data_IF_991849204556
#
_entry.id   IF_991849204556
#
_cell.length_a   1.000
_cell.length_b   1.000
_cell.length_c   1.000
_cell.angle_alpha   90.00
_cell.angle_beta   90.00
_cell.angle_gamma   90.00
#
_symmetry.space_group_name_H-M   'P 1'
#
loop_
_entity.id
_entity.type
_entity.pdbx_description
1 polymer ?
#
# COMPACT_ATOMS: atom_id res chain seq x y z
N UNK A 1 34.05 2.07 -32.87
CA UNK A 1 35.12 1.35 -31.66
C UNK A 1 34.94 -0.22 -32.23
N UNK A 2 35.74 -1.06 -32.27
CA UNK A 2 35.62 -2.40 -32.36
C UNK A 2 34.42 -3.00 -31.52
N UNK A 3 33.39 -4.05 -31.48
CA UNK A 3 32.59 -4.47 -31.01
C UNK A 3 33.12 -6.25 -31.04
N UNK A 4 33.42 -6.72 -29.63
CA UNK A 4 33.30 -7.82 -29.44
C UNK A 4 31.96 -8.71 -28.94
N UNK A 5 32.00 -9.89 -29.32
CA UNK A 5 30.93 -10.78 -28.84
C UNK A 5 31.64 -12.24 -28.81
N UNK A 6 31.41 -12.95 -28.26
CA UNK A 6 30.85 -14.82 -27.58
C UNK A 6 30.37 -15.44 -28.88
N UNK A 7 31.09 -16.40 -29.85
CA UNK A 7 30.55 -17.23 -30.66
C UNK A 7 29.86 -18.31 -29.81
N UNK A 8 29.31 -18.57 -30.84
CA UNK A 8 28.32 -20.08 -30.39
C UNK A 8 29.11 -21.24 -29.76
N UNK A 9 30.65 -21.19 -30.00
CA UNK A 9 30.85 -21.98 -29.50
C UNK A 9 32.09 -21.81 -28.10
N UNK A 10 31.53 -20.22 -27.97
CA UNK A 10 31.75 -20.15 -26.34
C UNK A 10 33.22 -19.05 -26.68
N UNK A 11 33.75 -18.90 -27.69
CA UNK A 11 35.05 -18.30 -27.68
C UNK A 11 34.56 -16.66 -28.18
N UNK A 12 35.56 -15.74 -27.26
CA UNK A 12 35.29 -14.16 -27.92
C UNK A 12 35.72 -14.12 -29.14
N UNK A 13 35.16 -13.07 -29.59
CA UNK A 13 35.80 -12.79 -31.15
C UNK A 13 35.76 -11.37 -31.52
N UNK A 14 36.08 -10.87 -32.83
CA UNK A 14 35.59 -9.28 -33.09
C UNK A 14 34.25 -9.82 -34.08
N UNK A 15 33.10 -8.69 -33.87
CA UNK A 15 32.25 -8.62 -34.45
C UNK A 15 32.60 -8.19 -35.73
N UNK A 16 32.26 -8.78 -36.52
CA UNK A 16 32.61 -7.86 -38.26
C UNK A 16 31.47 -7.57 -38.70
N UNK A 17 30.17 -7.68 -38.16
CA UNK A 17 28.82 -7.26 -38.85
C UNK A 17 28.79 -5.96 -38.99
N UNK A 18 28.46 -5.36 -39.35
CA UNK A 18 27.15 -4.01 -39.51
C UNK A 18 26.54 -3.54 -39.01
N UNK A 19 26.50 -2.19 -38.45
CA UNK A 19 25.49 -2.09 -37.63
C UNK A 19 23.65 -2.74 -37.86
N UNK A 20 23.90 -3.37 -36.45
CA UNK A 20 21.81 -3.94 -36.41
C UNK A 20 22.22 -5.00 -37.11
N UNK A 21 22.90 -5.63 -37.70
CA UNK A 21 22.99 -7.61 -38.66
C UNK A 21 24.43 -8.60 -37.86
N UNK A 22 24.09 -8.28 -36.01
CA UNK A 22 24.91 -9.46 -36.18
C UNK A 22 24.30 -10.49 -36.12
N UNK A 23 24.69 -12.07 -36.18
CA UNK A 23 23.98 -12.83 -36.57
C UNK A 23 23.83 -13.87 -34.97
N UNK A 24 24.76 -13.02 -33.85
CA UNK A 24 25.33 -13.91 -32.97
C UNK A 24 24.87 -13.18 -31.70
N UNK A 25 23.69 -11.95 -31.98
CA UNK A 25 22.96 -11.49 -30.77
C UNK A 25 22.80 -9.94 -31.27
N UNK A 26 21.72 -9.37 -29.98
CA UNK A 26 20.93 -7.78 -29.91
C UNK A 26 22.47 -7.65 -29.58
N UNK A 27 22.16 -6.01 -29.45
CA UNK A 27 23.29 -5.02 -28.82
C UNK A 27 23.79 -5.61 -27.39
N UNK A 28 23.36 -6.40 -26.62
CA UNK A 28 23.20 -6.27 -25.29
C UNK A 28 24.22 -7.17 -24.69
N UNK A 29 24.99 -7.93 -26.25
CA UNK A 29 25.75 -9.43 -26.14
C UNK A 29 26.81 -8.65 -26.61
N UNK A 30 27.26 -7.38 -27.24
CA UNK A 30 28.12 -6.59 -27.50
C UNK A 30 29.58 -5.94 -26.03
N UNK A 31 30.54 -6.43 -26.77
CA UNK A 31 31.81 -6.17 -25.29
C UNK A 31 33.03 -4.73 -26.06
N UNK A 32 32.95 -3.81 -25.78
CA UNK A 32 34.04 -2.75 -26.06
C UNK A 32 35.34 -3.35 -26.44
N UNK A 33 35.58 -4.52 -25.61
CA UNK A 33 37.07 -5.06 -25.59
C UNK A 33 37.13 -6.62 -25.69
N UNK A 34 38.08 -6.86 -25.74
CA UNK A 34 38.07 -8.74 -26.12
C UNK A 34 37.93 -9.40 -24.57
N UNK A 35 38.57 -8.71 -23.48
CA UNK A 35 38.66 -9.43 -21.90
C UNK A 35 37.27 -9.15 -21.42
N UNK A 36 36.63 -8.53 -21.80
CA UNK A 36 35.58 -8.32 -20.92
C UNK A 36 34.31 -9.56 -21.81
N UNK A 37 34.55 -9.65 -22.96
CA UNK A 37 33.88 -10.46 -23.57
C UNK A 37 34.68 -12.23 -23.47
N UNK A 38 35.80 -12.26 -23.36
CA UNK A 38 36.49 -13.23 -22.10
C UNK A 38 35.48 -13.98 -21.09
N UNK A 39 35.48 -12.65 -20.08
CA UNK A 39 35.58 -13.00 -18.95
C UNK A 39 34.13 -13.46 -18.59
N UNK A 40 32.97 -12.45 -19.64
CA UNK A 40 31.49 -12.82 -20.08
C UNK A 40 31.54 -14.42 -20.08
N UNK A 41 32.45 -14.62 -21.59
CA UNK A 41 32.56 -16.76 -21.71
C UNK A 41 32.68 -17.23 -20.53
N UNK A 42 34.03 -17.27 -19.83
CA UNK A 42 34.00 -17.76 -18.82
C UNK A 42 33.33 -18.25 -17.75
N UNK A 43 32.74 -17.07 -16.71
CA UNK A 43 31.60 -17.39 -15.99
C UNK A 43 30.17 -18.13 -16.89
N UNK A 44 30.14 -18.11 -18.34
CA UNK A 44 28.82 -18.87 -19.10
C UNK A 44 29.67 -20.54 -18.88
N UNK A 45 30.21 -20.85 -19.33
CA UNK A 45 31.30 -21.88 -19.36
C UNK A 45 31.03 -22.35 -17.77
N UNK A 46 31.88 -21.41 -16.82
CA UNK A 46 31.29 -22.34 -15.42
C UNK A 46 30.32 -22.62 -14.97
N UNK A 47 28.95 -21.65 -15.09
CA UNK A 47 27.68 -21.85 -15.32
C UNK A 47 27.51 -23.31 -15.46
N UNK A 48 27.42 -23.29 -17.34
CA UNK A 48 26.94 -24.81 -17.64
C UNK A 48 28.07 -25.73 -16.98
N UNK A 49 29.30 -25.90 -16.45
CA UNK A 49 29.53 -27.31 -15.73
C UNK A 49 28.85 -27.23 -14.27
N UNK A 50 28.77 -26.10 -13.55
CA UNK A 50 27.92 -26.37 -12.46
C UNK A 50 26.54 -26.72 -12.57
N UNK A 51 26.25 -26.59 -13.49
CA UNK A 51 24.43 -26.43 -13.84
C UNK A 51 24.45 -28.30 -14.38
N UNK A 52 25.23 -28.64 -14.99
CA UNK A 52 25.63 -30.15 -15.24
C UNK A 52 26.09 -31.06 -13.93
N UNK A 53 26.71 -30.52 -13.04
CA UNK A 53 27.32 -31.34 -11.66
C UNK A 53 25.40 -31.47 -11.09
N UNK A 54 25.35 -30.10 -10.38
CA UNK A 54 23.70 -29.94 -9.74
C UNK A 54 22.68 -30.86 -9.94
N UNK A 55 22.77 -31.03 -11.80
CA UNK A 55 22.14 -31.54 -12.84
C UNK A 55 21.81 -33.10 -12.11
N UNK A 56 22.74 -33.55 -12.56
CA UNK A 56 23.44 -35.15 -12.17
C UNK A 56 22.95 -35.32 -10.55
N UNK A 57 23.56 -34.32 -9.78
CA UNK A 57 23.21 -35.13 -8.31
C UNK A 57 21.95 -34.66 -7.89
N UNK A 58 21.07 -34.13 -8.62
CA UNK A 58 18.94 -34.02 -7.90
C UNK A 58 18.66 -35.58 -8.01
N UNK A 59 18.04 -35.52 -6.60
CA UNK A 59 17.04 -36.78 -6.48
C UNK A 59 15.70 -36.39 -7.08
N UNK A 60 15.67 -36.78 -8.46
CA UNK A 60 14.22 -36.02 -9.42
C UNK A 60 13.30 -36.48 -8.56
N UNK A 61 13.09 -37.86 -7.92
CA UNK A 61 12.19 -38.17 -7.28
C UNK A 61 11.67 -37.24 -5.91
N UNK A 62 12.09 -36.30 -5.47
CA UNK A 62 11.79 -35.33 -4.63
C UNK A 62 11.46 -33.88 -5.12
N UNK A 63 11.36 -33.69 -6.81
CA UNK A 63 10.60 -32.85 -7.47
C UNK A 63 9.72 -32.75 -8.20
N UNK A 64 8.66 -32.21 -8.42
CA UNK A 64 7.27 -32.03 -9.24
C UNK A 64 7.95 -32.23 -10.53
N UNK A 65 6.51 -32.67 -11.63
CA UNK A 65 7.05 -32.27 -12.97
C UNK A 65 7.43 -31.05 -13.29
N UNK A 66 6.39 -30.32 -12.95
CA UNK A 66 6.33 -28.37 -12.44
C UNK A 66 7.90 -27.93 -12.78
N UNK A 67 8.52 -28.67 -11.42
CA UNK A 67 9.72 -27.82 -11.10
C UNK A 67 10.86 -28.44 -11.65
N UNK A 68 11.00 -30.18 -12.17
CA UNK A 68 11.99 -30.24 -13.53
C UNK A 68 11.79 -29.56 -14.44
N UNK A 69 10.87 -28.98 -14.69
CA UNK A 69 10.83 -28.48 -16.36
C UNK A 69 11.25 -27.11 -16.33
N UNK A 70 10.93 -26.07 -14.80
CA UNK A 70 12.01 -25.16 -14.43
C UNK A 70 13.01 -25.16 -14.26
N UNK A 71 13.79 -26.39 -13.90
CA UNK A 71 15.32 -26.14 -13.97
C UNK A 71 15.62 -26.70 -14.92
N UNK A 72 15.05 -26.96 -16.26
CA UNK A 72 15.54 -27.88 -17.50
C UNK A 72 15.04 -26.66 -18.39
N UNK A 73 14.73 -25.81 -18.23
CA UNK A 73 14.23 -24.55 -18.70
C UNK A 73 15.53 -23.53 -18.61
N UNK A 74 16.16 -23.23 -17.28
CA UNK A 74 17.04 -22.48 -16.09
C UNK A 74 18.07 -23.00 -16.87
N UNK A 75 18.91 -24.56 -17.31
CA UNK A 75 20.00 -25.35 -17.61
C UNK A 75 19.74 -24.22 -19.28
N UNK A 76 18.61 -25.09 -20.04
CA UNK A 76 18.67 -24.44 -21.81
C UNK A 76 18.83 -22.84 -21.89
N UNK A 77 18.22 -21.86 -20.69
CA UNK A 77 18.22 -20.33 -20.94
C UNK A 77 19.97 -19.84 -19.95
N UNK A 78 20.64 -21.07 -19.51
CA UNK A 78 21.98 -20.48 -19.23
C UNK A 78 22.13 -19.71 -18.03
N UNK A 79 21.08 -20.08 -17.12
CA UNK A 79 21.28 -19.71 -15.48
C UNK A 79 21.73 -20.27 -15.10
N UNK A 80 22.15 -19.58 -13.39
CA UNK A 80 22.62 -20.82 -12.51
C UNK A 80 21.67 -21.29 -11.73
N UNK A 81 21.48 -22.65 -11.67
CA UNK A 81 20.10 -22.91 -11.21
C UNK A 81 20.73 -23.52 -9.88
N UNK A 82 21.58 -23.29 -9.17
CA UNK A 82 21.92 -23.87 -7.67
C UNK A 82 20.92 -22.92 -7.05
N UNK A 83 20.59 -21.74 -7.41
CA UNK A 83 19.82 -20.55 -6.90
C UNK A 83 18.43 -21.04 -6.75
N UNK A 84 17.93 -21.98 -7.35
CA UNK A 84 16.29 -22.06 -7.17
C UNK A 84 16.30 -23.99 -7.86
N UNK A 85 17.56 -24.82 -7.81
CA UNK A 85 17.05 -25.94 -7.88
C UNK A 85 16.95 -26.94 -6.44
N UNK A 86 15.89 -26.42 -5.90
CA UNK A 86 15.62 -27.07 -4.45
C UNK A 86 14.12 -27.13 -4.46
N UNK A 87 13.91 -28.44 -3.96
CA UNK A 87 12.36 -28.97 -3.63
C UNK A 87 11.83 -27.94 -2.76
N UNK A 88 12.27 -27.24 -2.08
CA UNK A 88 11.14 -26.18 -0.97
C UNK A 88 10.72 -25.10 -2.14
N UNK A 89 10.89 -25.11 -3.46
CA UNK A 89 10.50 -24.05 -4.34
C UNK A 89 9.54 -24.66 -4.76
N UNK A 90 8.35 -23.96 -5.09
CA UNK A 90 7.03 -23.73 -5.95
C UNK A 90 7.65 -23.90 -7.32
N UNK A 91 7.19 -24.17 -8.23
CA UNK A 91 7.65 -23.83 -9.56
C UNK A 91 7.64 -22.22 -10.21
N UNK A 92 6.19 -21.79 -9.48
CA UNK A 92 6.66 -20.50 -9.99
C UNK A 92 7.01 -19.71 -9.10
N UNK A 93 7.62 -20.02 -7.99
CA UNK A 93 8.90 -19.44 -7.42
C UNK A 93 10.31 -19.49 -8.13
N UNK A 94 10.72 -20.60 -8.39
CA UNK A 94 11.73 -21.12 -9.43
C UNK A 94 11.56 -19.90 -10.41
N UNK A 95 10.50 -20.07 -11.21
CA UNK A 95 10.53 -19.11 -12.82
C UNK A 95 10.30 -17.85 -12.40
N UNK A 96 9.93 -17.51 -11.09
CA UNK A 96 10.41 -15.73 -10.44
C UNK A 96 12.60 -15.41 -10.08
N UNK A 97 12.83 -16.39 -9.83
CA UNK A 97 13.82 -16.51 -9.26
C UNK A 97 14.94 -16.64 -11.05
N UNK A 98 14.21 -17.22 -11.59
CA UNK A 98 14.80 -17.79 -13.32
C UNK A 98 14.97 -16.49 -14.06
N UNK A 99 14.06 -15.70 -14.28
CA UNK A 99 13.62 -14.14 -15.00
C UNK A 99 14.82 -13.01 -13.99
N UNK A 100 14.61 -12.91 -12.41
CA UNK A 100 16.33 -12.53 -12.03
C UNK A 100 17.07 -12.42 -12.54
N UNK A 101 17.70 -13.88 -12.73
CA UNK A 101 18.98 -14.42 -12.99
C UNK A 101 19.07 -14.19 -14.50
N UNK A 102 18.47 -13.88 -15.61
CA UNK A 102 18.45 -13.74 -17.12
C UNK A 102 18.96 -11.81 -17.23
N UNK A 103 18.12 -11.18 -15.89
CA UNK A 103 18.26 -9.53 -16.04
C UNK A 103 19.51 -9.37 -14.91
N UNK A 104 20.38 -10.51 -14.80
CA UNK A 104 21.59 -10.38 -14.00
C UNK A 104 21.13 -9.51 -12.26
N UNK A 105 19.72 -9.80 -11.74
CA UNK A 105 19.35 -9.06 -10.41
C UNK A 105 20.12 -9.98 -9.55
N UNK A 106 20.27 -9.68 -8.33
CA UNK A 106 20.86 -10.00 -7.02
C UNK A 106 19.44 -10.79 -6.33
N UNK A 107 19.31 -12.28 -6.82
CA UNK A 107 18.17 -13.14 -6.57
C UNK A 107 18.36 -13.44 -5.45
N UNK A 108 19.37 -12.88 -4.32
CA UNK A 108 19.75 -13.97 -3.04
C UNK A 108 19.13 -12.90 -2.36
N UNK A 109 18.58 -11.80 -2.64
CA UNK A 109 17.29 -11.11 -1.60
C UNK A 109 16.47 -11.39 -1.26
N UNK A 110 15.47 -12.21 -2.21
CA UNK A 110 14.13 -13.06 -2.27
C UNK A 110 14.58 -14.61 -2.84
N UNK A 111 15.27 -15.01 -3.47
CA UNK A 111 15.77 -16.55 -3.58
C UNK A 111 15.09 -17.31 -2.06
N UNK A 112 14.11 -17.16 -1.46
CA UNK A 112 13.59 -18.00 -0.52
C UNK A 112 12.87 -18.80 -0.48
N UNK A 113 12.58 -19.75 0.48
CA UNK A 113 11.06 -21.16 -0.30
C UNK A 113 9.92 -20.01 0.74
N UNK A 114 10.21 -19.29 2.05
CA UNK A 114 8.95 -18.63 2.68
C UNK A 114 8.91 -17.44 1.93
N UNK A 115 9.03 -17.01 0.87
CA UNK A 115 8.62 -15.98 0.02
C UNK A 115 7.83 -16.24 -1.13
N UNK A 116 6.29 -15.64 -1.16
CA UNK A 116 5.41 -15.94 -2.18
C UNK A 116 5.96 -15.97 -3.62
N UNK A 117 5.55 -16.41 -4.66
CA UNK A 117 6.12 -16.01 -6.34
C UNK A 117 5.28 -14.71 -6.35
N UNK A 118 4.11 -14.29 -6.05
CA UNK A 118 3.62 -12.82 -5.68
C UNK A 118 4.78 -11.59 -5.53
N UNK A 119 5.78 -12.54 -3.99
CA UNK A 119 5.87 -11.24 -3.57
C UNK A 119 7.36 -11.17 -4.25
N UNK A 120 8.17 -12.21 -4.50
CA UNK A 120 9.16 -12.63 -5.21
C UNK A 120 9.32 -11.54 -6.38
N UNK A 121 8.20 -11.64 -7.43
CA UNK A 121 7.85 -10.79 -8.28
C UNK A 121 7.81 -9.65 -8.19
N UNK A 122 7.35 -8.57 -6.98
CA UNK A 122 7.40 -7.40 -6.50
C UNK A 122 8.73 -6.93 -6.00
N UNK A 123 9.79 -7.95 -5.27
CA UNK A 123 11.05 -7.70 -5.32
C UNK A 123 11.96 -7.81 -6.56
N UNK A 124 11.39 -8.72 -7.45
CA UNK A 124 12.08 -8.75 -9.17
C UNK A 124 12.20 -7.12 -9.39
N UNK A 125 10.76 -6.80 -9.55
CA UNK A 125 10.85 -5.65 -10.39
C UNK A 125 11.27 -4.26 -9.84
N UNK A 126 11.11 -4.21 -8.43
CA UNK A 126 12.08 -3.53 -7.63
C UNK A 126 13.46 -3.15 -7.55
N UNK A 127 14.23 -4.43 -8.08
CA UNK A 127 15.21 -4.49 -8.56
C UNK A 127 15.32 -4.25 -9.83
N UNK A 128 15.12 -4.38 -10.76
CA UNK A 128 14.62 -4.04 -12.40
C UNK A 128 14.70 -2.10 -12.40
N UNK A 129 14.17 -1.60 -10.96
CA UNK A 129 13.47 -0.32 -11.30
C UNK A 129 14.76 0.59 -10.31
N UNK A 130 15.82 0.03 -10.10
CA UNK A 130 17.07 -0.22 -9.45
C UNK A 130 16.37 0.68 -7.14
N UNK A 131 15.33 0.23 -7.13
CA UNK A 131 14.78 0.72 -6.02
C UNK A 131 15.17 -0.29 -4.89
N UNK A 132 15.79 0.38 -3.37
CA UNK A 132 15.93 -0.20 -2.44
C UNK A 132 15.19 -1.18 -2.01
N UNK A 133 14.96 -2.72 -2.35
CA UNK A 133 14.14 -3.66 -2.03
C UNK A 133 14.13 -3.78 -0.67
N UNK A 134 15.08 -3.10 0.42
CA UNK A 134 15.83 -4.41 1.53
C UNK A 134 14.77 -3.56 2.63
N UNK A 135 13.94 -2.57 2.34
CA UNK A 135 12.54 -2.12 2.77
C UNK A 135 11.62 -3.09 3.29
N UNK A 136 11.34 -4.09 1.90
CA UNK A 136 10.39 -4.67 2.29
C UNK A 136 10.42 -5.96 1.92
N UNK A 137 11.43 -6.60 1.02
CA UNK A 137 12.30 -8.20 0.61
C UNK A 137 12.30 -8.96 2.36
N UNK A 138 11.43 -8.60 3.17
CA UNK A 138 10.99 -9.24 4.62
C UNK A 138 9.85 -9.64 4.66
N UNK A 139 10.40 -11.28 5.27
CA UNK A 139 8.86 -12.20 5.13
C UNK A 139 7.60 -11.52 6.31
N UNK A 140 8.01 -10.79 7.36
CA UNK A 140 7.47 -10.30 8.12
C UNK A 140 6.14 -8.89 7.25
N UNK A 141 6.55 -8.76 6.01
CA UNK A 141 4.96 -7.97 5.42
C UNK A 141 4.21 -8.62 4.48
N UNK A 142 3.12 -8.53 4.51
CA UNK A 142 2.19 -9.16 4.05
C UNK A 142 2.25 -8.64 2.29
N UNK A 143 1.94 -8.58 1.11
CA UNK A 143 1.66 -8.01 -0.03
C UNK A 143 1.44 -7.00 -0.38
N UNK A 144 0.16 -6.33 0.06
CA UNK A 144 -0.19 -5.02 0.64
C UNK A 144 0.68 -4.30 0.88
N UNK A 145 1.37 -4.35 2.02
CA UNK A 145 2.26 -3.80 2.54
C UNK A 145 3.72 -3.64 1.98
N UNK A 146 4.55 -4.71 1.23
CA UNK A 146 4.85 -4.64 0.15
C UNK A 146 5.22 -3.36 -0.57
N UNK A 147 3.57 -3.45 -1.44
CA UNK A 147 3.15 -2.62 -1.96
C UNK A 147 3.56 -0.88 -1.86
N UNK A 148 2.60 -0.77 -0.72
CA UNK A 148 2.91 0.48 -0.13
C UNK A 148 4.10 1.09 0.12
N UNK A 149 4.94 0.44 0.10
CA UNK A 149 6.21 0.59 0.50
C UNK A 149 7.16 0.61 -0.61
N UNK A 150 6.68 0.51 -1.93
CA UNK A 150 7.80 -0.09 -2.79
C UNK A 150 6.91 1.18 -3.71
N UNK A 151 5.64 1.63 -3.22
CA UNK A 151 5.13 2.71 -4.10
C UNK A 151 5.76 4.13 -3.26
N UNK A 152 6.41 4.13 -2.20
CA UNK A 152 7.07 5.20 -1.22
C UNK A 152 8.44 5.55 -2.02
N UNK A 153 9.02 4.07 -2.23
CA UNK A 153 10.10 4.36 -3.02
C UNK A 153 10.43 4.73 -4.59
N UNK A 154 9.18 4.43 -4.98
CA UNK A 154 8.86 5.07 -6.35
C UNK A 154 9.19 6.42 -6.22
N UNK A 155 8.87 7.36 -5.54
CA UNK A 155 8.22 8.50 -5.53
C UNK A 155 9.31 8.99 -4.69
N UNK A 156 10.12 8.41 -4.51
CA UNK A 156 11.71 8.99 -3.61
C UNK A 156 11.25 9.20 -1.92
N UNK A 157 10.17 8.78 -1.39
CA UNK A 157 9.70 9.10 -0.06
C UNK A 157 10.79 8.54 0.72
N UNK A 158 10.63 9.14 1.94
CA UNK A 158 11.22 8.36 3.08
C UNK A 158 10.35 6.90 3.79
N UNK A 159 10.25 6.25 3.87
CA UNK A 159 9.46 5.07 3.91
C UNK A 159 10.16 4.36 5.31
N UNK A 160 11.03 4.97 5.91
CA UNK A 160 11.59 4.93 7.09
C UNK A 160 10.88 4.47 8.04
N UNK A 161 9.83 6.08 8.16
CA UNK A 161 8.43 6.32 9.11
C UNK A 161 7.33 5.00 8.89
N UNK A 162 7.35 4.52 7.82
CA UNK A 162 6.07 3.45 8.11
C UNK A 162 6.34 2.01 7.24
N UNK A 163 7.71 1.51 6.70
CA UNK A 163 7.64 0.74 6.57
C UNK A 163 8.15 -0.48 7.88
N UNK A 164 6.91 -0.74 8.39
CA UNK A 164 7.14 -1.40 10.19
C UNK A 164 5.94 -2.45 10.12
N UNK A 165 5.84 -3.82 10.32
CA UNK A 165 4.86 -4.26 10.35
C UNK A 165 3.64 -4.11 11.01
N UNK A 166 4.09 -3.42 11.91
CA UNK A 166 2.66 -3.20 13.10
C UNK A 166 1.83 -1.95 12.50
N UNK A 167 2.29 -1.60 11.25
CA UNK A 167 1.24 -1.06 10.26
C UNK A 167 0.71 -1.68 9.01
N UNK A 168 -0.87 -1.97 9.10
CA UNK A 168 -1.54 -2.34 8.03
C UNK A 168 -1.10 -1.03 6.55
N UNK A 169 -1.46 -1.94 5.80
CA UNK A 169 -1.55 -1.36 4.08
C UNK A 169 -2.47 -0.57 4.28
N UNK A 170 -3.26 -0.40 4.67
CA UNK A 170 -4.21 1.39 4.62
C UNK A 170 -3.42 2.37 5.86
N UNK A 171 -3.05 2.04 6.56
CA UNK A 171 -2.06 2.35 7.80
C UNK A 171 -1.24 3.25 6.70
N UNK A 172 -0.15 2.39 6.27
CA UNK A 172 1.07 2.78 5.14
C UNK A 172 0.21 3.62 3.97
N UNK A 173 -0.77 3.69 3.83
CA UNK A 173 -1.12 3.98 2.33
C UNK A 173 -1.55 5.57 3.24
N UNK A 174 -2.49 6.09 4.28
CA UNK A 174 -1.64 7.33 4.62
C UNK A 174 -1.20 8.42 4.99
N UNK A 175 0.05 7.38 5.45
CA UNK A 175 1.47 7.93 5.54
C UNK A 175 1.88 8.14 4.32
N UNK A 176 1.72 7.07 3.69
CA UNK A 176 2.52 7.69 2.39
C UNK A 176 1.85 9.01 1.49
N UNK A 177 0.42 9.13 1.68
CA UNK A 177 -0.49 10.22 1.00
C UNK A 177 0.29 11.23 1.43
N UNK A 178 0.48 11.47 2.74
CA UNK A 178 1.16 12.62 4.07
C UNK A 178 2.28 13.01 3.25
N UNK A 179 2.95 11.93 3.52
CA UNK A 179 4.56 12.52 2.76
C UNK A 179 4.43 13.11 1.16
N UNK A 180 3.72 11.97 0.78
CA UNK A 180 3.94 12.40 -0.95
C UNK A 180 3.37 14.49 -0.90
N UNK A 181 2.48 14.96 0.00
CA UNK A 181 1.81 15.75 -0.06
C UNK A 181 2.39 16.95 1.10
N UNK A 182 4.28 16.79 1.73
CA UNK A 182 4.83 17.36 2.52
C UNK A 182 4.33 17.61 3.96
N UNK A 183 3.58 16.72 4.21
CA UNK A 183 2.89 17.38 5.81
C UNK A 183 3.88 16.50 6.77
N UNK A 184 3.45 16.98 8.09
CA UNK A 184 4.33 16.44 8.92
C UNK A 184 3.61 15.33 9.49
N UNK A 185 3.65 13.97 9.37
CA UNK A 185 3.00 12.31 9.80
C UNK A 185 3.69 12.37 11.06
N UNK A 186 4.60 12.77 11.74
CA UNK A 186 4.88 12.29 12.79
C UNK A 186 3.73 12.58 13.85
N UNK A 187 2.65 13.48 13.59
CA UNK A 187 1.56 13.57 14.28
C UNK A 187 0.65 12.08 14.28
N UNK A 188 0.87 11.51 12.93
CA UNK A 188 -0.41 10.54 13.43
C UNK A 188 0.41 9.22 12.85
N UNK A 189 1.57 9.16 12.08
CA UNK A 189 2.15 7.95 12.30
C UNK A 189 2.31 6.96 12.94
N UNK A 190 1.34 6.26 13.94
CA UNK A 190 1.71 6.14 14.99
C UNK A 190 0.31 4.44 14.90
N UNK A 191 0.92 3.44 15.33
CA UNK A 191 -0.36 2.33 15.14
C UNK A 191 -1.21 1.92 15.53
N UNK A 192 -1.29 3.11 16.90
CA UNK A 192 -2.59 3.04 17.57
C UNK A 192 -3.85 3.47 17.10
N UNK A 193 -3.23 5.07 15.76
CA UNK A 193 -4.81 5.13 15.07
C UNK A 193 -4.71 4.16 14.26
N UNK A 194 -6.43 4.03 14.16
CA UNK A 194 -6.65 3.46 12.93
C UNK A 194 -6.67 4.55 11.15
N UNK A 195 -6.41 3.78 10.99
CA UNK A 195 -6.73 4.53 9.40
C UNK A 195 -7.54 5.21 8.64
N UNK A 196 -8.53 5.06 9.47
CA UNK A 196 -10.18 6.23 9.46
C UNK A 196 -9.47 7.49 10.15
N UNK A 197 -9.25 7.44 11.53
CA UNK A 197 -8.34 8.16 12.46
C UNK A 197 -7.39 8.77 11.76
N UNK A 198 -6.27 8.44 11.27
CA UNK A 198 -5.08 8.77 10.77
C UNK A 198 -5.79 10.03 8.81
N UNK A 199 -6.49 9.09 8.45
CA UNK A 199 -7.48 10.11 7.06
C UNK A 199 -7.88 11.25 7.90
N UNK A 200 -8.37 11.44 8.53
CA UNK A 200 -9.33 12.70 9.29
C UNK A 200 -7.52 13.86 9.82
N UNK A 201 -6.73 13.04 10.46
CA UNK A 201 -5.63 14.11 10.38
C UNK A 201 -5.30 14.34 9.37
N UNK A 202 -4.83 13.61 8.64
CA UNK A 202 -4.01 14.18 7.71
C UNK A 202 -5.03 15.49 6.57
N UNK A 203 -6.04 15.01 6.44
CA UNK A 203 -7.33 15.83 5.70
C UNK A 203 -7.31 17.24 6.62
N UNK A 204 -7.46 17.28 7.99
CA UNK A 204 -6.65 18.09 8.94
C UNK A 204 -5.99 19.03 8.74
N UNK A 205 -4.75 18.52 8.38
CA UNK A 205 -3.10 19.51 8.17
C UNK A 205 -3.40 19.79 6.41
N UNK A 206 -3.32 19.03 5.82
CA UNK A 206 -3.92 19.53 4.58
C UNK A 206 -4.86 20.66 4.08
N UNK A 207 -5.80 20.86 5.30
CA UNK A 207 -6.38 22.22 5.09
C UNK A 207 -5.85 23.25 6.16
N UNK A 208 -4.76 23.16 6.85
CA UNK A 208 -4.05 23.57 7.59
C UNK A 208 -4.82 24.11 8.87
N UNK A 209 -5.42 23.03 9.24
CA UNK A 209 -6.36 23.37 10.92
C UNK A 209 -5.48 22.69 11.85
N UNK A 210 -6.05 23.35 12.91
CA UNK A 210 -4.91 23.02 14.35
C UNK A 210 -5.52 21.57 14.50
N UNK A 211 -4.90 20.25 14.33
CA UNK A 211 -5.31 18.87 14.39
C UNK A 211 -4.87 18.68 15.96
N UNK A 212 -4.36 19.12 16.43
CA UNK A 212 -4.00 19.12 18.10
C UNK A 212 -5.06 19.41 18.94
N UNK A 213 -6.15 19.76 18.36
CA UNK A 213 -7.15 19.52 19.35
C UNK A 213 -8.03 18.35 19.55
N UNK A 214 -7.84 17.36 18.01
CA UNK A 214 -8.85 16.17 17.91
C UNK A 214 -7.62 14.95 17.53
N UNK A 215 -6.28 15.28 17.99
CA UNK A 215 -5.52 13.98 17.38
C UNK A 215 -5.30 13.48 18.97
N UNK A 216 -6.19 12.68 19.36
CA UNK A 216 -6.27 11.65 20.85
C UNK A 216 -7.01 10.80 20.24
N UNK A 217 -6.42 9.70 20.80
CA UNK A 217 -6.35 8.23 20.40
C UNK A 217 -8.19 7.59 21.07
N UNK A 218 -8.91 8.51 22.47
CA UNK A 218 -9.93 8.00 22.62
C UNK A 218 -10.98 8.63 21.38
N UNK A 219 -10.96 9.57 20.92
CA UNK A 219 -11.99 10.05 19.55
C UNK A 219 -12.35 9.39 19.04
N UNK A 220 -12.92 8.42 17.89
CA UNK A 220 -13.63 7.22 17.05
C UNK A 220 -13.06 8.39 15.56
N UNK A 221 -12.87 7.77 14.54
CA UNK A 221 -12.51 8.57 13.32
C UNK A 221 -14.05 9.46 12.86
N UNK A 222 -15.37 8.79 13.50
CA UNK A 222 -16.11 9.88 12.96
C UNK A 222 -16.51 10.72 13.87
N UNK A 223 -15.88 10.99 15.49
CA UNK A 223 -16.08 12.03 16.13
C UNK A 223 -14.94 13.10 15.25
N UNK A 224 -13.55 12.50 14.97
CA UNK A 224 -12.65 13.17 14.36
C UNK A 224 -13.06 14.10 13.45
N UNK A 225 -13.84 13.34 12.42
CA UNK A 225 -14.40 13.76 11.28
C UNK A 225 -15.47 15.53 11.78
N UNK A 226 -16.10 15.07 12.56
CA UNK A 226 -16.91 16.33 12.71
C UNK A 226 -16.49 17.47 13.42
N UNK A 227 -15.28 17.50 14.04
CA UNK A 227 -14.57 18.51 14.80
C UNK A 227 -13.84 18.79 13.29
N UNK A 228 -13.39 18.17 12.52
CA UNK A 228 -12.25 18.92 11.81
C UNK A 228 -13.24 19.71 10.85
N UNK A 229 -14.35 19.04 10.36
CA UNK A 229 -15.43 19.75 9.59
C UNK A 229 -16.12 21.14 10.26
N UNK A 230 -15.91 20.95 11.55
CA UNK A 230 -16.51 22.19 12.37
C UNK A 230 -15.65 23.35 12.15
N UNK A 231 -14.41 22.54 12.53
CA UNK A 231 -12.99 23.68 12.19
C UNK A 231 -13.13 23.83 11.05
N UNK A 232 -12.93 23.58 10.19
CA UNK A 232 -13.17 23.62 8.29
C UNK A 232 -14.06 24.75 8.66
N UNK A 233 -15.53 24.87 8.57
CA UNK A 233 -16.33 25.47 8.60
C UNK A 233 -16.34 26.69 9.40
N UNK A 234 -15.38 26.70 10.49
CA UNK A 234 -16.00 27.88 11.69
C UNK A 234 -16.83 27.80 12.52
N UNK A 235 -17.33 26.71 13.00
CA UNK A 235 -18.50 26.51 13.57
C UNK A 235 -17.74 26.06 14.94
N UNK A 236 -18.66 26.72 16.12
CA UNK A 236 -18.12 26.81 17.34
C UNK A 236 -18.08 24.92 17.87
N UNK A 237 -17.24 24.27 18.02
CA UNK A 237 -16.82 23.41 18.12
C UNK A 237 -17.30 22.81 19.38
N UNK A 238 -16.96 24.28 20.65
CA UNK A 238 -17.01 23.73 21.76
C UNK A 238 -18.58 22.72 22.78
N UNK A 239 -19.38 23.51 21.85
CA UNK A 239 -20.98 22.69 21.68
C UNK A 239 -20.64 21.77 21.61
N UNK A 240 -20.42 20.62 20.92
CA UNK A 240 -20.13 19.29 20.74
C UNK A 240 -19.05 18.94 20.95
N UNK A 241 -17.79 19.35 21.23
CA UNK A 241 -16.91 18.78 21.38
C UNK A 241 -16.73 18.06 23.27
N UNK A 242 -17.04 16.54 23.11
CA UNK A 242 -17.82 15.79 24.17
C UNK A 242 -17.19 14.41 23.84
N UNK A 243 -16.20 13.78 24.49
CA UNK A 243 -15.94 12.03 23.93
C UNK A 243 -16.85 11.01 24.20
N UNK A 244 -18.09 11.69 25.28
CA UNK A 244 -19.48 10.60 24.95
C UNK A 244 -20.28 10.92 24.24
N UNK A 245 -20.60 12.28 23.83
CA UNK A 245 -21.26 11.94 21.95
C UNK A 245 -21.00 11.00 20.64
N UNK A 246 -21.50 10.55 20.40
CA UNK A 246 -21.29 9.41 19.07
C UNK A 246 -21.14 10.54 18.14
N UNK A 247 -20.22 10.37 16.91
CA UNK A 247 -20.09 11.04 16.00
C UNK A 247 -21.19 11.72 14.85
N UNK A 248 -22.44 10.20 15.31
CA UNK A 248 -24.03 10.67 14.48
C UNK A 248 -24.17 11.80 15.27
N UNK A 249 -24.29 11.61 16.58
CA UNK A 249 -24.79 12.87 17.73
C UNK A 249 -23.89 14.26 17.07
N UNK A 250 -22.89 14.38 17.22
CA UNK A 250 -21.83 15.38 17.19
C UNK A 250 -22.41 15.99 15.65
N UNK A 251 -22.68 15.21 14.45
CA UNK A 251 -22.98 15.75 13.36
C UNK A 251 -24.59 16.67 13.56
N UNK A 252 -25.18 15.82 14.02
CA UNK A 252 -26.86 16.33 14.39
C UNK A 252 -26.61 17.85 15.16
N UNK A 253 -25.85 18.05 15.90
CA UNK A 253 -25.01 19.30 16.68
C UNK A 253 -24.67 20.26 15.64
N UNK A 254 -23.08 19.85 15.10
CA UNK A 254 -22.98 20.30 14.16
C UNK A 254 -23.99 21.26 12.69
N UNK A 255 -24.52 20.24 12.73
CA UNK A 255 -25.78 20.29 11.72
C UNK A 255 -26.54 21.96 11.97
N UNK A 256 -26.80 21.13 13.35
CA UNK A 256 -27.90 22.36 14.26
C UNK A 256 -27.09 24.01 14.04
N UNK A 257 -26.06 23.68 14.51
CA UNK A 257 -25.22 25.07 14.40
C UNK A 257 -25.13 25.69 12.97
N UNK A 258 -24.67 24.75 12.10
CA UNK A 258 -24.79 25.55 10.61
C UNK A 258 -26.05 26.03 10.06
N UNK A 259 -27.01 25.82 10.61
CA UNK A 259 -28.88 25.91 10.51
C UNK A 259 -28.57 27.36 11.26
N UNK A 260 -28.12 27.43 11.86
CA UNK A 260 -28.76 28.68 13.29
C UNK A 260 -29.74 28.47 14.07
N UNK A 261 -30.15 27.07 14.42
CA UNK A 261 -31.13 26.31 15.06
C UNK A 261 -30.62 26.32 16.96
N UNK A 262 -31.29 26.00 17.35
CA UNK A 262 -31.61 25.96 18.87
C UNK A 262 -31.13 25.03 19.27
N UNK A 263 -29.65 24.11 19.69
CA UNK A 263 -29.10 23.43 19.58
C UNK A 263 -29.39 22.79 21.01
N UNK A 264 -29.73 24.04 21.87
CA UNK A 264 -29.63 23.24 23.54
C UNK A 264 -31.09 22.95 23.82
N UNK A 265 -31.71 22.89 22.85
CA UNK A 265 -33.25 21.67 23.06
C UNK A 265 -33.23 20.09 22.95
N UNK A 266 -32.04 19.83 22.05
CA UNK A 266 -31.84 18.84 21.60
C UNK A 266 -29.76 17.64 21.92
N UNK A 267 -29.22 18.50 22.20
CA UNK A 267 -27.93 18.27 22.73
C UNK A 267 -27.90 17.43 23.95
N UNK A 268 -28.51 17.26 24.53
CA UNK A 268 -28.48 16.11 25.57
C UNK A 268 -28.21 14.45 24.64
N UNK A 269 -27.30 14.41 25.85
CA UNK A 269 -27.33 12.33 25.66
C UNK A 269 -27.80 11.60 25.93
N UNK A 270 -29.35 11.81 26.35
CA UNK A 270 -30.11 11.08 26.15
C UNK A 270 -30.82 11.15 24.59
N UNK A 271 -30.94 12.24 24.07
CA UNK A 271 -31.40 11.93 22.36
C UNK A 271 -30.59 11.09 22.07
N UNK A 272 -30.92 10.22 21.00
CA UNK A 272 -30.10 9.22 20.25
C UNK A 272 -30.05 10.06 19.04
N UNK A 273 -29.12 9.56 17.87
CA UNK A 273 -28.72 10.77 16.99
C UNK A 273 -29.87 10.80 15.64
N UNK A 274 -30.69 9.79 15.82
CA UNK A 274 -32.10 10.19 14.90
C UNK A 274 -33.21 10.78 15.26
N UNK A 275 -33.06 10.94 16.70
CA UNK A 275 -34.59 11.64 17.20
C UNK A 275 -33.41 13.48 17.20
N UNK A 276 -31.93 13.54 17.84
CA UNK A 276 -31.90 14.98 17.26
C UNK A 276 -32.36 15.67 15.71
N UNK A 277 -31.73 14.44 14.84
CA UNK A 277 -32.51 15.07 13.45
C UNK A 277 -33.38 15.21 13.38
N UNK A 278 -34.44 14.78 13.69
CA UNK A 278 -35.97 14.72 14.10
C UNK A 278 -36.30 16.02 14.66
N UNK A 279 -35.66 16.45 15.52
CA UNK A 279 -35.78 17.52 16.21
C UNK A 279 -35.22 19.47 15.48
N UNK A 280 -33.81 18.84 14.99
CA UNK A 280 -32.98 19.83 14.08
C UNK A 280 -33.98 19.86 13.00
N UNK A 281 -34.33 19.01 12.25
CA UNK A 281 -35.25 19.19 10.57
C UNK A 281 -36.67 20.26 11.17
N UNK A 282 -37.01 19.57 12.51
CA UNK A 282 -38.14 20.48 12.90
C UNK A 282 -38.16 21.81 13.30
N UNK A 283 -36.95 22.13 13.82
CA UNK A 283 -36.13 23.42 14.10
C UNK A 283 -36.08 24.14 12.67
N UNK A 284 -35.44 23.53 12.45
CA UNK A 284 -35.46 24.39 10.74
C UNK A 284 -36.19 24.94 9.95
N UNK A 285 -37.44 24.29 10.14
CA UNK A 285 -39.01 24.48 9.19
C UNK A 285 -39.75 25.32 10.07
N UNK A 286 -39.53 25.88 11.46
CA UNK A 286 -39.93 26.83 12.11
C UNK A 286 -41.11 25.96 12.81
N UNK A 287 -41.15 24.72 12.89
CA UNK A 287 -41.96 23.30 13.32
C UNK A 287 -41.92 23.77 15.53
N UNK A 288 -42.83 23.64 16.01
CA UNK A 288 -42.91 23.79 17.28
C UNK A 288 -42.60 22.09 17.73
N UNK A 289 -41.67 22.31 18.34
CA UNK A 289 -40.71 20.69 18.20
C UNK A 289 -41.04 20.18 20.01
N UNK A 290 -41.90 20.90 20.84
CA UNK A 290 -42.42 20.52 22.08
C UNK A 290 -42.86 19.59 22.13
N UNK A 291 -43.71 19.42 21.37
CA UNK A 291 -45.01 18.38 21.50
C UNK A 291 -44.16 16.62 21.40
N UNK A 292 -43.19 16.69 21.07
CA UNK A 292 -42.14 15.64 21.18
C UNK A 292 -40.52 15.63 21.14
N UNK A 293 -40.23 16.84 21.62
CA UNK A 293 -38.99 17.05 22.66
C UNK A 293 -39.16 16.29 23.77
N UNK A 294 -38.77 14.88 23.76
CA UNK A 294 -39.04 13.57 24.57
C UNK A 294 -38.32 12.60 24.07
N UNK A 295 -36.76 12.37 25.11
CA UNK A 295 -35.96 11.19 24.92
C UNK A 295 -37.07 9.68 24.44
N UNK A 296 -37.93 9.37 25.55
CA UNK A 296 -39.03 8.62 25.81
C UNK A 296 -39.67 7.83 24.31
N UNK A 297 -39.59 9.37 23.32
CA UNK A 297 -40.65 9.15 22.04
C UNK A 297 -39.45 8.14 21.29
N UNK A 298 -39.79 7.37 20.38
CA UNK A 298 -39.42 6.86 19.52
C UNK A 298 -38.62 7.69 18.17
N UNK A 299 -37.47 7.75 17.64
CA UNK A 299 -37.14 8.39 16.21
C UNK A 299 -38.56 8.69 14.88
N UNK A 300 -38.43 7.71 15.04
CA UNK A 300 -39.81 7.57 13.73
C UNK A 300 -41.57 7.76 14.29
N UNK A 301 -41.47 7.58 15.03
CA UNK A 301 -42.71 8.52 15.95
C UNK A 301 -42.67 10.49 16.07
N UNK A 302 -41.64 10.75 16.16
CA UNK A 302 -40.96 11.97 16.34
C UNK A 302 -41.44 12.74 15.05
N UNK A 303 -40.63 11.40 13.87
CA UNK A 303 -40.51 11.57 12.53
C UNK A 303 -42.37 11.99 11.68
N UNK A 304 -42.93 10.73 12.60
CA UNK A 304 -44.44 10.97 12.21
C UNK A 304 -45.00 12.23 12.59
N UNK A 305 -44.76 12.78 13.54
CA UNK A 305 -45.29 13.97 14.01
C UNK A 305 -44.61 15.08 13.39
N UNK A 306 -43.35 14.72 13.29
CA UNK A 306 -42.65 16.17 12.49
C UNK A 306 -43.66 16.50 11.23
N UNK A 307 -43.48 15.69 10.69
CA UNK A 307 -44.17 15.65 9.01
C UNK A 307 -45.51 15.76 8.81
N UNK A 308 -46.43 15.72 9.69
CA UNK A 308 -48.31 15.69 10.08
C UNK A 308 -47.82 17.39 10.50
N UNK A 309 -47.04 17.89 11.07
CA UNK A 309 -46.78 19.59 11.75
C UNK A 309 -46.59 20.24 10.33
N UNK A 310 -45.04 20.08 9.33
CA UNK A 310 -45.16 20.17 8.38
C UNK A 310 -45.90 20.24 7.17
N UNK A 311 -47.42 19.80 7.02
CA UNK A 311 -48.31 19.77 6.57
C UNK A 311 -49.43 20.70 6.35
N UNK A 312 -48.81 21.06 7.68
CA UNK A 312 -49.98 22.40 8.42
C UNK A 312 -49.62 23.59 8.25
N UNK A 313 -47.87 23.63 7.73
CA UNK A 313 -47.07 25.23 7.85
C UNK A 313 -47.88 25.37 6.40
N UNK A 314 -48.19 24.28 5.46
CA UNK A 314 -48.05 24.92 3.98
C UNK A 314 -49.58 25.16 3.59
#
# INVERSE_FOLDING_TARGET
MAKYHVKKDGTPGLCKAQEGNCPLGDSSQHFSNIQDAQDYADKKNEIAARNKEIYKSLKKKDFTKSQMESIKNGIKEGVDISKFADPRFEASQMDQIKLGLKKGLNVDIYAKPEIGNLEMDQIRLGLQENLDVSWYAKPEFDYWQREEIKRGLEKGLDVSVYARPEFNYKQMAQINSGLTNNLDVSIYAKPEYNWQQMQEIRKGLLNSLDVSIYVKFDFDWRQMQEIRLGLQDNIDISKYYNIEYTGTQMYEIRKGLEYNVDIDLYKSLEFESLQMRQIRLGLQKGIDVSIYLNPSIKWGEMERIRLKLERKIK
#
